data_IF_541620131602
#
_entry.id   IF_541620131602
#
_cell.length_a   1.000
_cell.length_b   1.000
_cell.length_c   1.000
_cell.angle_alpha   90.00
_cell.angle_beta   90.00
_cell.angle_gamma   90.00
#
_symmetry.space_group_name_H-M   'P 1'
#
loop_
_entity.id
_entity.type
_entity.pdbx_description
1 polymer ?
#
# COMPACT_ATOMS: atom_id res chain seq x y z
N UNK A 1 3.94 6.05 -4.19
CA UNK A 1 3.47 7.14 -3.25
C UNK A 1 3.99 8.15 -3.46
N UNK A 2 5.65 8.69 -3.41
CA UNK A 2 6.35 9.72 -3.57
C UNK A 2 5.66 10.53 -5.49
N UNK A 3 6.01 9.19 -6.45
CA UNK A 3 5.97 9.54 -7.51
C UNK A 3 4.36 10.14 -7.60
N UNK A 4 3.32 9.79 -7.53
CA UNK A 4 2.36 10.19 -7.01
C UNK A 4 1.71 11.86 -6.45
N UNK A 5 2.61 11.30 -5.42
CA UNK A 5 2.47 12.40 -5.16
C UNK A 5 2.81 14.38 -5.50
N UNK A 6 3.83 14.02 -6.80
CA UNK A 6 4.12 14.92 -7.71
C UNK A 6 2.75 15.29 -8.38
N UNK A 7 2.08 14.24 -8.83
CA UNK A 7 0.68 14.96 -9.42
C UNK A 7 -0.72 15.11 -8.79
N UNK A 8 -0.78 14.74 -7.29
CA UNK A 8 -1.67 14.78 -6.37
C UNK A 8 -1.42 14.84 -4.83
N UNK A 9 -2.43 15.51 -3.95
CA UNK A 9 -1.91 15.17 -2.54
C UNK A 9 -2.89 13.70 -2.09
N UNK A 10 -3.09 13.39 -1.03
CA UNK A 10 -3.94 12.49 -0.34
C UNK A 10 -3.41 10.79 -0.89
N UNK A 11 -2.32 10.80 -1.61
CA UNK A 11 -1.70 9.48 -1.86
C UNK A 11 -1.19 8.82 -0.48
N UNK A 12 -2.09 7.79 0.16
CA UNK A 12 -1.61 6.66 1.06
C UNK A 12 -1.13 5.33 0.54
N UNK A 13 -0.37 4.56 1.62
CA UNK A 13 -0.31 3.30 1.40
C UNK A 13 -1.17 2.22 1.84
N UNK A 14 -2.62 1.51 2.15
CA UNK A 14 -2.79 0.73 2.24
C UNK A 14 -2.34 -0.68 2.37
N UNK A 15 -1.78 -0.91 3.35
CA UNK A 15 -1.62 -2.54 3.87
C UNK A 15 -2.50 -3.94 3.03
N UNK A 16 -2.21 -5.07 2.48
CA UNK A 16 -0.95 -5.24 2.41
C UNK A 16 -0.41 -4.44 1.28
N UNK A 17 -0.55 -3.66 0.46
CA UNK A 17 0.00 -3.98 -1.63
C UNK A 17 -0.40 -2.62 -2.39
N UNK A 18 -1.58 -2.49 -1.29
CA UNK A 18 -2.81 -1.62 -2.03
C UNK A 18 -2.16 0.55 -2.01
N UNK A 19 -2.16 0.81 -3.45
CA UNK A 19 -2.09 2.24 -3.54
C UNK A 19 -3.54 2.99 -3.48
N UNK A 20 -3.44 4.14 -2.06
CA UNK A 20 -4.55 4.71 -2.23
C UNK A 20 -4.70 6.24 -2.38
N UNK A 21 -6.07 7.05 -3.20
CA UNK A 21 -5.83 8.28 -2.93
C UNK A 21 -7.15 8.42 -2.49
N UNK A 22 -7.29 8.83 -0.95
CA UNK A 22 -8.25 9.48 0.10
C UNK A 22 -8.46 8.13 0.10
N UNK A 23 -9.92 7.96 -0.33
CA UNK A 23 -10.82 6.66 -0.09
C UNK A 23 -10.67 5.42 -0.96
N UNK A 24 -9.84 5.86 -2.56
CA UNK A 24 -9.66 4.70 -3.39
C UNK A 24 -8.59 4.61 -3.39
N UNK A 25 -9.26 3.49 -4.51
CA UNK A 25 -7.95 2.52 -4.90
C UNK A 25 -7.18 2.99 -6.28
N UNK A 26 -6.39 3.96 -6.31
CA UNK A 26 -5.51 3.80 -7.79
C UNK A 26 -4.43 3.06 -7.99
N UNK A 27 -4.20 2.34 -7.36
CA UNK A 27 -3.10 1.05 -7.85
C UNK A 27 -2.62 -0.18 -6.98
N UNK A 28 -1.82 -1.06 -7.14
CA UNK A 28 -1.38 -2.32 -6.20
C UNK A 28 -0.18 -2.96 -6.43
N UNK A 29 0.84 -3.77 -6.03
CA UNK A 29 1.31 -4.29 -6.21
C UNK A 29 1.78 -5.59 -5.40
N UNK A 30 1.67 -6.46 -6.67
CA UNK A 30 2.43 -8.20 -6.48
C UNK A 30 3.66 -8.13 -6.32
N UNK A 31 4.23 -8.65 -5.09
CA UNK A 31 5.45 -8.89 -5.12
C UNK A 31 5.43 -10.26 -4.57
N UNK A 32 6.49 -10.93 -5.65
CA UNK A 32 6.80 -12.25 -5.59
C UNK A 32 8.23 -12.64 -5.26
N UNK A 33 8.62 -13.73 -4.51
CA UNK A 33 9.99 -13.89 -3.61
C UNK A 33 10.35 -15.20 -4.06
N UNK A 34 11.81 -15.50 -4.43
CA UNK A 34 12.17 -16.68 -4.41
C UNK A 34 13.21 -16.88 -2.96
N UNK A 35 13.29 -17.93 -2.82
CA UNK A 35 14.18 -17.80 -1.54
C UNK A 35 15.35 -19.02 -1.68
N UNK A 36 16.65 -19.11 -1.32
CA UNK A 36 17.61 -19.54 -1.51
C UNK A 36 18.77 -19.64 -0.57
N UNK A 37 19.39 -20.79 0.03
CA UNK A 37 20.03 -20.34 1.06
C UNK A 37 19.95 -19.53 1.99
N UNK A 38 18.84 -19.16 3.05
CA UNK A 38 18.55 -18.47 3.96
C UNK A 38 18.31 -16.84 3.43
N UNK A 39 18.72 -16.80 2.02
CA UNK A 39 18.20 -14.82 1.38
C UNK A 39 17.12 -15.24 0.38
N UNK A 40 16.80 -14.30 0.25
CA UNK A 40 15.83 -13.65 -0.89
C UNK A 40 16.96 -13.51 -2.34
N UNK A 41 16.79 -14.54 -3.13
CA UNK A 41 17.38 -14.93 -3.93
C UNK A 41 17.14 -13.82 -5.53
N UNK A 42 15.52 -13.72 -5.52
CA UNK A 42 14.73 -12.93 -6.57
C UNK A 42 13.30 -12.44 -5.77
N UNK A 43 13.30 -11.17 -6.65
CA UNK A 43 11.94 -10.78 -5.81
C UNK A 43 11.63 -9.70 -7.42
N UNK A 44 10.38 -10.02 -7.79
CA UNK A 44 9.48 -9.69 -8.60
C UNK A 44 8.68 -8.44 -7.99
N UNK A 45 8.54 -7.49 -8.87
CA UNK A 45 7.47 -6.69 -8.48
C UNK A 45 6.39 -6.35 -9.83
N UNK A 46 5.41 -6.03 -9.64
CA UNK A 46 4.25 -6.44 -10.33
C UNK A 46 3.01 -5.39 -10.00
N UNK A 47 3.74 -3.80 -10.45
CA UNK A 47 2.79 -3.12 -10.02
C UNK A 47 1.53 -2.71 -11.07
N UNK A 48 0.07 -2.19 -10.45
CA UNK A 48 -0.41 -2.02 -11.41
C UNK A 48 -1.07 -0.66 -10.61
N UNK A 49 -0.75 0.51 -11.97
CA UNK A 49 -1.32 1.97 -11.49
C UNK A 49 -2.92 2.47 -12.65
N UNK A 50 -3.49 2.47 -11.90
CA UNK A 50 -4.93 3.19 -12.82
C UNK A 50 -4.85 4.60 -13.23
N UNK A 51 -3.95 5.26 -14.46
CA UNK A 51 -3.58 6.21 -14.89
C UNK A 51 -5.11 7.35 -15.55
N UNK A 52 -5.11 6.49 -16.71
CA UNK A 52 -5.87 7.39 -18.22
C UNK A 52 -7.21 6.81 -17.82
N UNK A 53 -7.99 5.48 -17.55
CA UNK A 53 -9.00 4.87 -17.59
C UNK A 53 -9.92 5.69 -16.90
N UNK A 54 -11.42 6.09 -17.62
CA UNK A 54 -12.41 6.69 -16.59
C UNK A 54 -13.66 5.42 -16.26
N UNK A 55 -13.51 4.48 -16.94
CA UNK A 55 -14.06 3.33 -16.79
C UNK A 55 -13.61 2.18 -16.27
N UNK A 56 -13.89 1.05 -15.06
CA UNK A 56 -13.64 0.15 -14.04
C UNK A 56 -14.07 -1.06 -14.75
N UNK A 57 -13.27 -2.19 -15.26
CA UNK A 57 -14.57 -3.30 -15.06
C UNK A 57 -13.98 -4.11 -14.31
N UNK A 58 -13.03 -4.26 -13.47
CA UNK A 58 -12.52 -4.78 -11.71
C UNK A 58 -13.34 -4.33 -10.87
N UNK A 59 -12.96 -5.97 -10.04
CA UNK A 59 -14.12 -6.10 -8.88
C UNK A 59 -13.66 -5.47 -7.72
N UNK A 60 -12.80 -4.50 -7.71
CA UNK A 60 -11.71 -3.28 -7.12
C UNK A 60 -12.86 -2.74 -6.34
N UNK A 61 -12.79 -2.27 -4.96
CA UNK A 61 -13.58 -1.20 -4.45
C UNK A 61 -13.66 -0.04 -4.83
N UNK A 62 -14.02 0.87 -4.79
CA UNK A 62 -13.49 1.99 -5.14
C UNK A 62 -12.74 2.94 -5.91
N UNK A 63 -12.20 2.31 -7.28
CA UNK A 63 -11.50 2.36 -8.08
C UNK A 63 -11.37 4.00 -8.65
N UNK A 64 -10.16 4.67 -8.91
CA UNK A 64 -9.79 5.98 -9.14
C UNK A 64 -8.38 5.54 -9.97
N UNK A 65 -8.57 6.59 -11.13
CA UNK A 65 -7.42 6.93 -12.31
C UNK A 65 -6.86 8.40 -11.23
N UNK A 66 -5.98 8.65 -12.03
CA UNK A 66 -5.00 9.76 -12.13
C UNK A 66 -5.78 11.01 -12.89
N UNK A 67 -5.86 10.18 -14.17
CA UNK A 67 -6.58 11.12 -15.13
C UNK A 67 -8.23 11.50 -14.26
N UNK A 68 -9.07 10.55 -13.51
CA UNK A 68 -10.10 11.24 -12.82
C UNK A 68 -9.50 12.26 -11.88
N UNK A 69 -8.10 11.68 -10.88
CA UNK A 69 -8.25 13.37 -9.75
C UNK A 69 -8.03 14.42 -10.26
N UNK A 70 -6.85 14.28 -11.47
CA UNK A 70 -6.24 15.44 -11.97
C UNK A 70 -7.32 16.20 -12.94
N UNK A 71 -8.50 15.45 -13.65
CA UNK A 71 -8.85 16.11 -15.07
C UNK A 71 -8.27 15.72 -16.69
N UNK A 72 -6.97 15.69 -16.55
CA UNK A 72 -6.19 15.48 -17.82
C UNK A 72 -5.86 14.23 -17.94
N UNK A 73 -4.90 13.87 -19.28
CA UNK A 73 -4.24 12.86 -19.53
C UNK A 73 -3.19 12.79 -18.85
N UNK A 74 -2.79 12.12 -18.68
CA UNK A 74 -0.94 11.81 -18.09
C UNK A 74 -0.51 11.04 -19.02
N UNK A 75 0.97 11.87 -19.31
CA UNK A 75 1.48 10.79 -19.99
C UNK A 75 2.56 9.39 -19.39
N UNK A 76 1.78 8.30 -19.89
CA UNK A 76 2.14 6.88 -18.73
C UNK A 76 3.86 7.11 -18.96
N UNK A 77 4.43 7.07 -20.19
CA UNK A 77 6.03 7.06 -20.30
C UNK A 77 6.83 7.99 -19.66
N UNK A 78 6.26 9.17 -19.25
CA UNK A 78 7.10 9.66 -18.19
C UNK A 78 6.65 9.59 -16.66
N UNK A 79 5.28 9.02 -16.43
CA UNK A 79 5.37 8.41 -15.19
C UNK A 79 5.89 6.99 -14.74
N UNK A 80 6.15 6.37 -15.86
CA UNK A 80 6.88 5.37 -15.75
C UNK A 80 8.50 5.83 -15.47
N UNK A 81 9.25 6.26 -16.08
CA UNK A 81 10.42 6.83 -16.13
C UNK A 81 10.45 7.58 -14.64
N UNK A 82 9.61 8.63 -13.64
CA UNK A 82 9.43 8.61 -12.95
C UNK A 82 9.29 7.80 -11.85
N UNK A 83 8.68 6.56 -11.33
CA UNK A 83 8.47 5.55 -11.07
C UNK A 83 10.13 4.59 -10.90
N UNK A 84 10.56 4.83 -11.70
CA UNK A 84 11.65 3.98 -12.25
C UNK A 84 13.26 4.74 -11.23
N UNK A 85 12.69 5.90 -11.27
CA UNK A 85 13.71 7.30 -10.21
C UNK A 85 13.34 6.45 -8.64
N UNK A 86 12.32 6.54 -8.57
CA UNK A 86 12.27 6.61 -7.09
C UNK A 86 12.23 4.62 -6.71
N UNK A 87 12.02 4.18 -7.54
CA UNK A 87 12.43 2.69 -7.15
C UNK A 87 13.93 2.68 -6.95
N UNK A 88 14.53 3.19 -8.06
CA UNK A 88 15.58 3.22 -7.59
C UNK A 88 16.28 3.71 -6.40
N UNK A 89 16.33 4.45 -6.28
CA UNK A 89 16.26 5.64 -4.84
C UNK A 89 16.11 4.31 -3.78
N UNK A 90 14.81 3.83 -3.60
CA UNK A 90 14.93 2.67 -2.45
C UNK A 90 15.91 1.76 -2.60
N UNK A 91 15.57 1.52 -3.73
CA UNK A 91 16.81 0.39 -3.92
C UNK A 91 18.31 0.23 -3.03
N UNK A 92 18.66 1.84 -3.55
CA UNK A 92 20.09 2.02 -2.66
C UNK A 92 19.96 1.91 -1.77
N UNK A 93 18.93 2.61 -1.08
CA UNK A 93 18.31 2.69 0.76
C UNK A 93 18.79 1.02 1.27
N UNK A 94 17.71 0.13 0.77
CA UNK A 94 18.42 -1.03 0.93
C UNK A 94 19.44 -1.93 0.72
N UNK A 95 20.41 -1.09 -0.40
CA UNK A 95 21.58 -1.80 -0.40
C UNK A 95 22.36 -1.19 0.99
N UNK A 96 22.03 0.18 1.28
CA UNK A 96 22.93 1.13 2.38
C UNK A 96 22.63 0.37 3.49
N UNK A 97 21.16 -0.95 3.92
CA UNK A 97 21.11 -1.37 4.98
C UNK A 97 20.04 0.08 5.91
N UNK A 98 19.71 0.77 4.96
CA UNK A 98 18.65 1.79 5.63
C UNK A 98 17.36 1.41 5.82
N UNK A 99 17.24 -0.12 6.40
CA UNK A 99 15.94 -0.27 6.57
C UNK A 99 14.91 -0.10 7.21
N UNK A 100 15.32 0.88 8.74
CA UNK A 100 14.80 1.68 9.30
C UNK A 100 14.22 3.32 8.84
N UNK A 101 15.05 3.71 7.57
CA UNK A 101 14.53 4.80 7.50
C UNK A 101 13.09 4.35 6.42
N UNK A 102 13.54 3.64 5.54
CA UNK A 102 12.46 2.57 4.81
C UNK A 102 10.59 2.41 5.82
N UNK A 103 11.30 1.10 6.54
CA UNK A 103 9.98 1.77 7.36
C UNK A 103 9.54 2.71 8.13
N UNK A 104 10.41 3.50 8.55
CA UNK A 104 9.63 5.31 9.15
C UNK A 104 8.72 5.05 7.95
N UNK A 105 9.40 5.91 6.64
CA UNK A 105 8.85 6.08 5.53
C UNK A 105 7.27 5.54 5.22
N UNK A 106 7.27 4.32 5.60
CA UNK A 106 6.28 3.51 5.45
C UNK A 106 4.75 3.65 5.78
N UNK A 107 5.04 3.48 7.02
CA UNK A 107 4.40 3.88 8.33
C UNK A 107 4.18 4.92 7.91
N UNK A 108 4.57 6.14 8.13
CA UNK A 108 4.08 7.51 7.96
C UNK A 108 3.35 7.69 6.84
N UNK A 109 3.29 6.42 5.60
CA UNK A 109 2.74 6.75 4.36
C UNK A 109 1.27 5.96 4.12
N UNK A 110 1.08 5.07 5.94
CA UNK A 110 -0.27 4.11 5.64
C UNK A 110 -1.43 4.76 5.80
N UNK A 111 -2.56 4.15 5.19
CA UNK A 111 -3.61 3.94 4.95
C UNK A 111 -4.59 4.34 6.49
N UNK A 112 -5.09 4.92 6.51
CA UNK A 112 -5.39 4.90 8.05
C UNK A 112 -4.85 4.97 9.47
N UNK A 113 -3.98 5.25 8.87
CA UNK A 113 -2.68 5.08 10.45
C UNK A 113 -3.12 5.80 11.55
N UNK A 114 -3.68 6.96 11.43
CA UNK A 114 -4.27 7.72 12.69
C UNK A 114 -5.66 7.59 13.06
N UNK A 115 -6.12 6.68 13.71
CA UNK A 115 -7.66 6.81 14.32
C UNK A 115 -8.54 5.47 14.69
N UNK A 116 -9.12 5.44 15.29
CA UNK A 116 -9.70 4.07 14.92
C UNK A 116 -10.77 3.62 13.48
N UNK A 117 -11.16 2.60 12.96
CA UNK A 117 -11.42 2.62 11.76
C UNK A 117 -12.09 0.79 11.66
N UNK A 118 -13.24 0.47 11.21
CA UNK A 118 -13.63 -0.88 10.96
C UNK A 118 -13.07 -1.62 10.04
N UNK A 119 -12.81 -2.87 10.88
CA UNK A 119 -12.15 -4.31 10.02
C UNK A 119 -12.64 -5.37 10.51
N UNK A 120 -12.89 -5.76 9.22
CA UNK A 120 -13.63 -7.45 9.35
C UNK A 120 -12.32 -8.30 9.66
N UNK A 121 -12.87 -9.41 10.63
CA UNK A 121 -12.09 -10.41 10.54
C UNK A 121 -12.57 -11.53 9.56
N UNK A 122 -11.85 -11.88 8.71
CA UNK A 122 -11.96 -12.40 7.51
C UNK A 122 -12.56 -13.88 8.24
N UNK A 123 -11.81 -14.60 9.35
CA UNK A 123 -12.17 -15.65 9.52
C UNK A 123 -13.38 -16.08 10.40
N UNK A 124 -13.94 -15.19 11.04
CA UNK A 124 -15.39 -15.46 12.04
C UNK A 124 -15.89 -14.29 11.38
N UNK A 125 -15.74 -13.48 10.57
CA UNK A 125 -16.92 -11.99 9.96
C UNK A 125 -17.01 -11.22 10.71
N UNK A 126 -16.78 -10.86 12.04
CA UNK A 126 -16.93 -10.26 12.81
C UNK A 126 -16.46 -8.50 12.53
N UNK A 127 -16.96 -7.62 12.86
CA UNK A 127 -16.81 -5.95 12.11
C UNK A 127 -16.15 -5.44 13.49
N UNK A 128 -15.25 -5.08 13.98
CA UNK A 128 -14.60 -4.08 15.07
C UNK A 128 -13.95 -3.42 14.81
N UNK A 129 -13.50 -2.52 15.57
CA UNK A 129 -12.89 -0.86 15.60
C UNK A 129 -11.79 -1.18 16.36
N UNK A 130 -10.85 -0.72 15.18
CA UNK A 130 -9.51 -0.86 15.99
C UNK A 130 -8.63 0.54 14.94
N UNK A 131 -7.35 0.74 15.67
CA UNK A 131 -6.32 1.77 15.46
C UNK A 131 -4.98 0.88 14.58
N UNK A 132 -4.69 0.83 13.74
CA UNK A 132 -3.42 0.17 13.37
C UNK A 132 -2.12 0.79 13.79
N UNK A 133 -1.46 -0.02 15.28
CA UNK A 133 -0.20 0.37 15.67
C UNK A 133 1.10 0.61 14.63
N UNK A 134 1.51 -0.85 14.06
CA UNK A 134 2.18 -0.79 13.21
C UNK A 134 2.34 -2.14 11.94
N UNK A 135 3.22 -2.53 11.39
CA UNK A 135 3.23 -3.15 10.12
C UNK A 135 4.67 -4.11 10.83
N UNK A 136 4.78 -5.10 10.58
CA UNK A 136 5.77 -5.82 11.14
C UNK A 136 6.81 -5.94 10.08
N UNK A 137 8.41 -6.24 10.51
CA UNK A 137 9.38 -6.65 9.35
C UNK A 137 8.82 -8.14 8.42
N UNK A 138 7.95 -8.78 8.88
CA UNK A 138 7.24 -9.98 8.36
C UNK A 138 6.45 -9.50 7.44
N UNK A 139 5.75 -8.10 8.06
CA UNK A 139 4.55 -7.90 6.48
C UNK A 139 3.56 -7.90 7.70
N UNK A 140 3.47 -8.31 8.90
CA UNK A 140 2.32 -8.71 10.08
C UNK A 140 1.53 -7.17 10.10
N UNK A 141 0.16 -7.15 10.00
CA UNK A 141 -0.33 -5.77 10.82
C UNK A 141 -0.99 -6.32 11.79
N UNK A 142 -0.44 -5.18 13.14
CA UNK A 142 -0.41 -4.99 14.22
C UNK A 142 -1.75 -3.97 14.46
N UNK A 143 -2.72 -4.51 15.26
CA UNK A 143 -4.27 -3.40 15.56
C UNK A 143 -4.41 -3.28 16.71
N UNK A 144 -4.79 -2.65 17.18
CA UNK A 144 -5.45 -2.22 18.46
C UNK A 144 -6.95 -2.02 18.77
N UNK A 145 -7.82 -2.93 19.18
CA UNK A 145 -9.12 -2.36 19.48
C UNK A 145 -9.55 -1.52 20.57
N UNK A 146 -10.75 -0.93 20.76
CA UNK A 146 -11.17 0.19 21.18
C UNK A 146 -11.07 -0.51 23.56
N UNK A 147 -10.87 -1.73 23.13
CA UNK A 147 -10.64 -2.46 24.69
C UNK A 147 -9.23 -2.22 25.11
N UNK A 148 -8.40 -1.61 23.66
CA UNK A 148 -6.78 -2.35 24.27
C UNK A 148 -6.42 -3.43 23.48
N UNK A 149 -7.11 -4.66 23.43
CA UNK A 149 -6.39 -5.84 22.57
C UNK A 149 -5.36 -5.47 21.77
N UNK A 150 -4.61 -6.25 21.65
CA UNK A 150 -3.66 -6.02 20.47
C UNK A 150 -4.09 -7.34 19.69
N UNK A 151 -4.21 -7.44 18.42
CA UNK A 151 -4.12 -8.43 17.72
C UNK A 151 -3.03 -8.51 16.24
N UNK A 152 -2.78 -9.41 15.53
CA UNK A 152 -2.05 -9.75 14.48
C UNK A 152 -2.76 -10.26 13.83
N UNK A 153 -2.40 -9.50 11.93
CA UNK A 153 -3.28 -9.98 11.33
C UNK A 153 -2.30 -10.09 9.89
N UNK A 154 -2.49 -11.29 9.24
CA UNK A 154 -1.25 -11.78 8.15
C UNK A 154 -2.28 -10.95 6.75
N UNK A 155 -2.05 -11.07 5.54
CA UNK A 155 -2.44 -11.01 4.55
C UNK A 155 -3.63 -11.93 4.37
N UNK A 156 -4.52 -11.76 3.82
CA UNK A 156 -6.03 -12.00 3.64
C UNK A 156 -6.86 -12.64 4.80
N UNK A 157 -6.25 -12.13 5.81
CA UNK A 157 -6.88 -13.11 7.87
C UNK A 157 -7.41 -11.25 8.12
N UNK A 158 -7.58 -10.26 7.60
CA UNK A 158 -8.29 -8.72 7.72
C UNK A 158 -8.57 -8.05 6.14
N UNK A 159 -9.87 -7.59 6.45
CA UNK A 159 -10.73 -6.67 5.61
C UNK A 159 -10.66 -5.32 6.14
N UNK A 160 -10.44 -3.94 5.69
CA UNK A 160 -10.67 -3.17 5.68
C UNK A 160 -12.07 -3.10 5.29
N UNK A 161 -13.29 -2.19 6.05
CA UNK A 161 -14.19 -1.97 5.62
C UNK A 161 -14.51 -0.32 5.75
N UNK A 162 -14.77 -0.04 4.05
CA UNK A 162 -15.14 1.37 3.46
C UNK A 162 -16.45 1.99 3.79
#
# INVERSE_FOLDING_TARGET
>A
KETLDKYTDGITLKWPNDVYWNDKKIGGTLIETTLGGGHIKNCIFGTGIDVNQTEFKSSAPNPVSLKNIIGNDVDRNKLLDEIIVSFTKYYAMIENGQYGDISALYHLALYRKHGFFNYRDVKTGEVFEAAIIEVGDDGTLVVRDRNGVISEYRFKEIETVL
#
